data_IF_957243911903
#
_entry.id   IF_957243911903
#
_cell.length_a   1.000
_cell.length_b   1.000
_cell.length_c   1.000
_cell.angle_alpha   90.00
_cell.angle_beta   90.00
_cell.angle_gamma   90.00
#
_symmetry.space_group_name_H-M   'P 1'
#
loop_
_entity.id
_entity.type
_entity.pdbx_description
1 polymer ?
#
# COMPACT_ATOMS: atom_id res chain seq x y z
N UNK A 1 -19.84 -1.65 -3.08
CA UNK A 1 -20.72 -2.14 -3.43
C UNK A 1 -21.26 -1.11 -4.49
N UNK A 2 -20.56 -0.18 -4.54
CA UNK A 2 -20.76 0.99 -5.76
C UNK A 2 -20.22 1.23 -6.63
N UNK A 3 -18.73 0.41 -6.72
CA UNK A 3 -18.30 0.08 -8.22
C UNK A 3 -18.33 -1.02 -8.79
N UNK A 4 -18.99 -2.14 -8.37
CA UNK A 4 -19.64 -3.47 -9.01
C UNK A 4 -21.38 -2.50 -9.86
N UNK A 5 -21.92 -1.77 -8.57
CA UNK A 5 -23.12 -1.06 -9.52
C UNK A 5 -22.68 -0.04 -10.32
N UNK A 6 -21.44 0.72 -10.42
CA UNK A 6 -20.70 1.25 -11.65
C UNK A 6 -20.51 0.70 -13.11
N UNK A 7 -19.68 -0.39 -12.83
CA UNK A 7 -19.38 -1.47 -13.77
C UNK A 7 -20.72 -1.93 -14.71
N UNK A 8 -21.60 -2.56 -14.50
CA UNK A 8 -22.67 -2.44 -15.19
C UNK A 8 -23.84 -1.76 -15.29
N UNK A 9 -23.40 -0.74 -14.81
CA UNK A 9 -24.71 0.96 -14.90
C UNK A 9 -25.42 1.44 -16.49
N UNK A 10 -24.32 0.72 -17.28
CA UNK A 10 -24.74 1.67 -18.51
C UNK A 10 -25.40 0.64 -19.07
N UNK A 11 -25.25 -1.24 -18.94
CA UNK A 11 -26.13 -2.31 -19.34
C UNK A 11 -27.82 -1.85 -18.32
N UNK A 12 -27.52 -1.52 -17.39
CA UNK A 12 -28.90 -1.73 -16.79
C UNK A 12 -29.56 -0.60 -16.83
N UNK A 13 -28.93 0.55 -16.43
CA UNK A 13 -29.77 2.16 -16.73
C UNK A 13 -29.61 2.61 -18.11
N UNK A 14 -28.97 2.39 -18.98
CA UNK A 14 -28.82 3.18 -20.14
C UNK A 14 -27.48 4.62 -19.81
N UNK A 15 -27.09 4.64 -20.72
CA UNK A 15 -26.06 5.36 -21.17
C UNK A 15 -26.43 6.75 -20.26
N UNK A 16 -27.45 7.81 -20.62
CA UNK A 16 -27.71 8.96 -20.27
C UNK A 16 -27.98 8.60 -18.68
N UNK A 17 -29.07 7.89 -17.96
CA UNK A 17 -28.39 7.47 -16.81
C UNK A 17 -27.91 7.44 -15.68
N UNK A 18 -27.30 6.74 -16.47
CA UNK A 18 -25.74 6.45 -16.13
C UNK A 18 -24.99 7.51 -16.04
N UNK A 19 -24.59 8.21 -16.96
CA UNK A 19 -23.83 9.34 -17.13
C UNK A 19 -24.36 10.82 -15.98
N UNK A 20 -25.53 11.02 -15.84
CA UNK A 20 -26.43 11.73 -14.96
C UNK A 20 -25.85 11.16 -13.58
N UNK A 21 -26.26 9.81 -13.17
CA UNK A 21 -25.65 9.77 -11.72
C UNK A 21 -24.58 9.42 -11.49
N UNK A 22 -23.21 9.24 -12.34
CA UNK A 22 -22.11 9.58 -12.34
C UNK A 22 -21.39 11.24 -11.80
N UNK A 23 -22.07 12.30 -12.69
CA UNK A 23 -22.17 13.77 -12.14
C UNK A 23 -22.35 13.89 -11.29
N UNK A 24 -23.25 13.25 -10.89
CA UNK A 24 -24.47 13.44 -9.63
C UNK A 24 -23.77 12.86 -8.44
N UNK A 25 -22.69 11.91 -8.03
CA UNK A 25 -22.04 11.00 -7.28
C UNK A 25 -20.79 11.90 -6.79
N UNK A 26 -20.46 12.30 -7.85
CA UNK A 26 -19.27 13.37 -8.19
C UNK A 26 -18.89 14.82 -7.41
N UNK A 27 -20.24 14.78 -7.74
CA UNK A 27 -21.02 16.42 -6.93
C UNK A 27 -20.36 16.18 -5.66
N UNK A 28 -19.18 16.76 -5.29
CA UNK A 28 -18.50 17.34 -3.72
C UNK A 28 -19.51 18.40 -3.07
N UNK A 29 -20.16 18.12 -1.87
CA UNK A 29 -20.89 18.29 -1.10
C UNK A 29 -19.70 19.01 0.64
N UNK A 30 -19.58 19.97 0.22
CA UNK A 30 -18.91 20.51 1.48
C UNK A 30 -19.92 19.30 3.03
N UNK A 31 -19.18 18.90 3.90
CA UNK A 31 -19.21 18.71 5.54
C UNK A 31 -20.22 19.51 5.79
N UNK A 32 -21.47 18.98 6.93
CA UNK A 32 -21.88 19.82 7.57
C UNK A 32 -21.67 20.74 8.61
N UNK A 33 -21.52 22.16 8.83
CA UNK A 33 -20.38 22.27 9.59
C UNK A 33 -18.22 23.11 9.18
N UNK A 34 -18.24 22.75 7.95
CA UNK A 34 -17.56 22.96 7.21
C UNK A 34 -17.15 24.57 6.94
N UNK A 35 -15.81 24.86 7.56
CA UNK A 35 -15.93 26.69 7.55
C UNK A 35 -14.15 26.88 7.70
N UNK A 36 -14.19 27.76 7.36
CA UNK A 36 -12.31 28.32 7.42
C UNK A 36 -11.87 28.01 8.88
N UNK A 37 -13.08 28.67 9.63
CA UNK A 37 -12.95 28.52 10.62
C UNK A 37 -13.04 27.60 12.13
N UNK A 38 -13.48 26.84 11.19
CA UNK A 38 -13.48 25.27 11.69
C UNK A 38 -12.41 24.60 11.91
N UNK A 39 -11.31 24.80 10.47
CA UNK A 39 -10.69 24.09 10.06
C UNK A 39 -9.25 24.71 10.39
N UNK A 40 -9.50 26.01 10.89
CA UNK A 40 -8.43 26.18 12.00
C UNK A 40 -8.25 25.98 13.49
N UNK A 41 -9.22 25.71 14.28
CA UNK A 41 -9.60 25.16 15.49
C UNK A 41 -8.88 23.74 14.88
N UNK A 42 -9.56 22.83 14.23
CA UNK A 42 -8.99 21.36 13.97
C UNK A 42 -7.95 21.47 13.87
N UNK A 43 -6.65 22.16 12.93
CA UNK A 43 -5.08 22.45 12.80
C UNK A 43 -4.82 22.33 14.14
N UNK A 44 -4.95 23.82 14.65
CA UNK A 44 -4.83 23.98 16.26
C UNK A 44 -4.60 22.83 17.19
N UNK A 45 -5.64 22.17 16.78
CA UNK A 45 -5.39 20.96 17.95
C UNK A 45 -4.74 19.77 17.29
N UNK A 46 -4.42 19.55 16.33
CA UNK A 46 -3.70 18.77 15.74
C UNK A 46 -2.30 19.27 16.55
N UNK A 47 -1.82 20.51 16.04
CA UNK A 47 -0.71 21.22 16.75
C UNK A 47 -0.69 21.32 18.13
N UNK A 48 -1.41 21.12 19.09
CA UNK A 48 -1.83 20.84 20.77
C UNK A 48 -0.99 19.34 20.90
N UNK A 49 -1.69 18.15 20.00
CA UNK A 49 -2.01 16.62 19.93
C UNK A 49 -0.40 16.55 19.71
N UNK A 50 0.27 17.14 18.73
CA UNK A 50 1.44 16.69 18.43
C UNK A 50 2.57 17.25 19.15
N UNK A 51 2.66 18.67 19.70
CA UNK A 51 3.59 19.01 20.58
C UNK A 51 3.53 18.27 22.33
N UNK A 52 2.67 17.71 22.15
CA UNK A 52 2.33 16.70 23.85
C UNK A 52 3.14 15.40 23.49
N UNK A 53 2.99 14.68 22.30
CA UNK A 53 3.29 13.77 21.81
C UNK A 53 5.11 13.59 22.45
N UNK A 54 5.49 15.15 21.22
CA UNK A 54 6.76 14.99 21.31
C UNK A 54 7.69 15.66 22.43
N UNK A 55 6.93 16.02 23.21
CA UNK A 55 7.49 16.29 24.61
C UNK A 55 7.63 15.26 25.35
N UNK A 56 7.58 14.20 24.79
CA UNK A 56 8.06 12.62 25.64
C UNK A 56 8.97 11.63 24.73
N UNK A 57 9.12 12.30 23.73
CA UNK A 57 10.03 11.67 22.98
C UNK A 57 11.38 11.95 23.12
N UNK A 58 11.94 10.01 23.71
CA UNK A 58 13.72 10.10 23.44
C UNK A 58 14.43 11.32 22.86
N UNK A 59 15.45 12.24 23.16
CA UNK A 59 16.35 13.08 22.32
C UNK A 59 17.19 11.77 21.59
N UNK A 60 17.27 11.42 20.40
CA UNK A 60 18.32 10.36 19.17
C UNK A 60 17.93 9.13 19.54
N UNK A 61 16.10 9.32 19.30
CA UNK A 61 16.07 7.62 18.97
C UNK A 61 16.69 7.11 17.74
N UNK A 62 17.37 6.09 17.68
CA UNK A 62 17.95 5.65 17.07
C UNK A 62 16.89 5.12 15.41
N UNK A 63 17.41 6.08 14.58
CA UNK A 63 16.37 6.08 13.24
C UNK A 63 16.46 4.41 12.73
N UNK A 64 15.64 3.12 12.66
CA UNK A 64 15.86 2.26 12.01
C UNK A 64 15.75 2.14 11.11
N UNK A 65 15.93 1.27 10.02
CA UNK A 65 15.57 0.83 8.45
C UNK A 65 14.11 0.80 9.03
N UNK A 66 13.13 1.01 7.61
CA UNK A 66 11.72 0.66 7.46
C UNK A 66 10.95 -0.17 6.23
N UNK A 67 10.44 -1.32 6.66
CA UNK A 67 10.51 -2.04 5.40
C UNK A 67 8.72 -2.49 6.07
N UNK A 68 7.90 -2.18 5.06
CA UNK A 68 6.54 -2.15 4.95
C UNK A 68 6.61 -3.48 3.79
N UNK A 69 6.14 -4.14 4.09
CA UNK A 69 5.73 -5.80 3.42
C UNK A 69 3.85 -5.58 3.09
N UNK A 70 3.65 -5.23 1.80
CA UNK A 70 2.18 -5.65 1.69
C UNK A 70 2.05 -7.13 1.17
N UNK A 71 1.58 -8.08 1.29
CA UNK A 71 1.77 -9.10 0.93
C UNK A 71 0.22 -9.67 0.25
N UNK A 72 0.38 -9.72 -1.08
CA UNK A 72 -0.76 -9.74 -1.70
C UNK A 72 -1.13 -11.25 -1.54
N UNK A 73 -2.82 -10.71 -1.59
CA UNK A 73 -3.77 -11.75 -1.56
C UNK A 73 -3.76 -12.78 -0.02
N UNK A 74 -3.20 -12.10 1.08
CA UNK A 74 -2.83 -12.84 2.10
C UNK A 74 -4.20 -13.27 3.22
N UNK A 75 -3.95 -13.91 3.30
CA UNK A 75 -5.14 -14.96 4.74
C UNK A 75 -4.31 -15.13 5.61
N UNK A 76 -4.79 -15.45 6.60
CA UNK A 76 -4.81 -16.64 7.95
C UNK A 76 -5.86 -17.22 7.82
N UNK A 77 -5.31 -18.61 6.94
CA UNK A 77 -6.42 -19.26 7.24
C UNK A 77 -6.79 -20.53 8.46
N UNK A 78 -6.35 -20.51 9.38
CA UNK A 78 -6.25 -20.96 10.66
C UNK A 78 -7.64 -20.53 11.08
N UNK A 79 -7.85 -18.89 10.64
CA UNK A 79 -9.20 -18.33 11.56
C UNK A 79 -10.41 -18.67 10.41
N UNK A 80 -10.27 -19.84 9.37
CA UNK A 80 -12.02 -20.22 9.43
C UNK A 80 -12.05 -20.98 9.93
N UNK A 81 -13.17 -21.26 10.19
CA UNK A 81 -14.29 -22.40 11.01
C UNK A 81 -14.19 -23.45 9.95
N UNK A 82 -14.23 -24.32 10.91
CA UNK A 82 -13.93 -25.88 10.35
C UNK A 82 -13.16 -26.69 9.38
N UNK A 83 -12.03 -25.38 9.17
CA UNK A 83 -10.33 -26.07 8.63
C UNK A 83 -9.71 -26.48 10.23
N UNK A 84 -8.92 -27.60 9.82
CA UNK A 84 -8.14 -28.21 11.09
C UNK A 84 -6.47 -28.11 10.37
N UNK A 85 -5.27 -28.42 10.72
CA UNK A 85 -4.35 -27.97 10.28
C UNK A 85 -3.32 -29.74 11.04
N UNK A 86 -2.87 -30.22 10.19
CA UNK A 86 -1.74 -31.38 11.44
C UNK A 86 -0.59 -30.22 11.92
N UNK A 87 -0.15 -29.19 11.38
CA UNK A 87 0.93 -28.17 11.76
C UNK A 87 0.27 -26.64 11.34
N UNK A 88 0.83 -25.72 12.32
CA UNK A 88 0.47 -24.42 11.66
C UNK A 88 0.82 -24.25 10.58
N UNK A 89 0.21 -23.52 9.61
CA UNK A 89 1.05 -23.28 7.97
C UNK A 89 1.33 -22.13 8.15
N UNK A 90 1.23 -20.88 9.41
CA UNK A 90 1.70 -19.63 9.41
C UNK A 90 2.76 -19.82 10.76
N UNK A 91 3.62 -20.61 10.89
CA UNK A 91 4.00 -20.76 12.40
C UNK A 91 4.92 -19.49 12.27
N UNK A 92 5.96 -18.72 11.45
CA UNK A 92 6.67 -17.94 11.18
C UNK A 92 5.79 -16.74 11.64
N UNK A 93 4.72 -16.80 10.88
CA UNK A 93 3.58 -15.20 10.92
C UNK A 93 3.28 -15.20 12.47
N UNK A 94 2.72 -16.25 12.97
CA UNK A 94 1.87 -16.15 14.06
C UNK A 94 3.19 -15.79 15.44
N UNK A 95 4.76 -16.12 14.91
CA UNK A 95 5.64 -15.99 15.80
C UNK A 95 6.00 -14.63 16.05
N UNK A 96 5.84 -13.86 14.68
CA UNK A 96 5.63 -12.87 14.83
C UNK A 96 4.84 -11.46 15.34
N UNK A 97 3.84 -12.53 14.96
CA UNK A 97 2.34 -11.48 16.12
C UNK A 97 2.80 -11.51 17.21
N UNK A 98 3.57 -12.39 17.99
CA UNK A 98 3.61 -12.72 19.42
C UNK A 98 4.65 -11.79 19.97
N UNK A 99 5.47 -11.12 19.02
CA UNK A 99 7.21 -10.63 19.16
C UNK A 99 7.12 -9.11 19.42
N UNK A 100 5.95 -8.58 18.51
CA UNK A 100 5.26 -7.69 17.85
C UNK A 100 4.21 -6.67 18.44
N UNK A 101 3.49 -5.73 17.41
CA UNK A 101 2.19 -4.89 17.20
C UNK A 101 1.57 -6.02 16.37
N UNK A 102 0.36 -6.42 16.79
CA UNK A 102 -0.34 -7.39 15.54
C UNK A 102 -1.84 -6.95 15.68
N UNK A 103 -2.50 -6.96 15.22
CA UNK A 103 -4.39 -6.44 14.71
C UNK A 103 -4.59 -6.92 13.42
N UNK A 104 -6.11 -6.77 13.01
CA UNK A 104 -7.06 -6.76 12.00
C UNK A 104 -6.90 -5.36 11.33
N UNK A 105 -6.62 -5.15 9.93
CA UNK A 105 -6.76 -3.97 9.15
C UNK A 105 -7.94 -4.34 8.31
N UNK A 106 -8.99 -3.28 8.34
CA UNK A 106 -9.86 -3.40 7.49
C UNK A 106 -10.01 -2.78 6.05
N UNK A 107 -10.20 -3.23 5.04
CA UNK A 107 -9.85 -2.82 3.74
C UNK A 107 -11.31 -2.28 3.37
N UNK A 108 -11.29 -1.25 2.83
CA UNK A 108 -12.20 -0.27 2.26
C UNK A 108 -12.63 -1.16 1.04
N UNK A 109 -12.09 -1.74 0.31
CA UNK A 109 -11.74 -2.47 -1.17
C UNK A 109 -12.37 -4.08 -0.57
N UNK A 110 -13.55 -4.49 -1.32
CA UNK A 110 -14.07 -5.87 -1.72
C UNK A 110 -12.89 -6.38 -2.93
N UNK A 111 -12.44 -7.52 -3.12
CA UNK A 111 -12.21 -7.99 -4.29
C UNK A 111 -11.09 -6.72 -4.89
N UNK A 112 -10.74 -6.81 -6.23
CA UNK A 112 -10.23 -5.54 -7.02
C UNK A 112 -9.50 -4.22 -6.26
N UNK A 113 -8.47 -4.07 -6.28
CA UNK A 113 -8.11 -2.30 -5.99
C UNK A 113 -7.07 -2.20 -5.05
N UNK A 114 -6.13 -3.25 -5.22
CA UNK A 114 -4.81 -3.50 -4.17
C UNK A 114 -4.01 -1.76 -4.48
N UNK A 115 -4.02 -1.27 -5.50
CA UNK A 115 -3.85 0.14 -5.87
C UNK A 115 -4.17 1.53 -4.92
N UNK A 116 -5.98 1.03 -5.08
CA UNK A 116 -6.42 2.13 -3.97
C UNK A 116 -6.17 1.75 -2.41
N UNK A 117 -5.50 -0.13 -2.05
CA UNK A 117 -5.53 0.16 -0.63
C UNK A 117 -3.74 0.61 -0.66
N UNK A 118 -2.96 0.29 -1.88
CA UNK A 118 -1.47 1.09 -1.56
C UNK A 118 -1.38 2.62 -1.55
N UNK A 119 -2.26 3.28 -1.87
CA UNK A 119 -2.29 4.77 -1.87
C UNK A 119 -3.22 4.89 -0.81
N UNK A 120 -4.21 4.32 -0.46
CA UNK A 120 -4.85 4.42 1.35
C UNK A 120 -3.81 4.55 2.25
N UNK A 121 -2.77 3.72 1.97
CA UNK A 121 -1.12 2.97 3.16
C UNK A 121 -0.68 4.54 3.27
N UNK A 122 -0.24 4.78 1.49
CA UNK A 122 0.74 5.64 1.46
C UNK A 122 0.71 7.05 1.75
N UNK A 123 -0.60 7.25 1.39
CA UNK A 123 -1.05 8.81 1.31
C UNK A 123 -1.98 8.79 2.14
N UNK A 124 -2.39 8.29 3.62
CA UNK A 124 -3.30 8.31 3.79
C UNK A 124 -5.00 9.36 3.90
N UNK A 125 -5.40 8.69 2.72
CA UNK A 125 -6.59 9.29 1.65
C UNK A 125 -7.07 7.91 0.76
N UNK A 126 -8.85 7.91 0.46
CA UNK A 126 -8.99 7.19 0.06
C UNK A 126 -10.14 7.58 -1.00
N UNK A 127 -10.72 7.03 -2.03
CA UNK A 127 -11.65 7.54 -3.28
C UNK A 127 -12.20 8.62 -2.42
N UNK A 128 -12.74 7.94 -1.16
CA UNK A 128 -13.85 9.26 -1.15
C UNK A 128 -13.69 10.54 -0.20
N UNK A 129 -12.34 10.94 -0.03
CA UNK A 129 -11.77 11.78 0.14
C UNK A 129 -11.73 13.13 -1.15
N UNK A 130 -11.71 12.20 -2.46
CA UNK A 130 -11.68 12.91 -3.87
C UNK A 130 -13.53 12.79 -4.30
N UNK A 131 -14.11 12.18 -4.07
CA UNK A 131 -15.61 11.80 -4.37
C UNK A 131 -15.25 10.16 -4.74
N UNK A 132 -17.02 9.80 -4.65
CA UNK A 132 -16.93 8.63 -4.81
C UNK A 132 -16.69 8.49 -6.92
N UNK A 133 -16.17 7.40 -6.91
CA UNK A 133 -16.06 6.43 -8.47
C UNK A 133 -14.27 7.37 -8.89
N UNK A 134 -13.97 8.26 -8.20
CA UNK A 134 -11.99 9.21 -8.15
C UNK A 134 -11.46 7.69 -8.57
N UNK A 135 -10.36 7.41 -9.23
CA UNK A 135 -9.63 6.80 -9.48
C UNK A 135 -8.30 7.56 -8.94
N UNK A 136 -7.63 6.76 -7.64
CA UNK A 136 -6.72 8.20 -6.83
C UNK A 136 -5.60 7.20 -7.25
N UNK A 137 -5.23 6.41 -8.51
CA UNK A 137 -4.31 5.70 -8.75
C UNK A 137 -3.93 6.72 -10.15
N UNK A 138 -4.71 7.69 -10.41
CA UNK A 138 -4.99 8.30 -11.61
C UNK A 138 -5.31 9.99 -11.05
N UNK A 139 -4.83 10.70 -9.99
CA UNK A 139 -4.97 11.29 -9.45
C UNK A 139 -4.41 13.21 -10.58
N UNK A 140 -4.80 13.89 -10.78
CA UNK A 140 -3.86 15.05 -11.30
C UNK A 140 -2.73 15.90 -10.35
N UNK A 141 -1.92 15.92 -11.10
CA UNK A 141 -0.61 16.84 -10.06
C UNK A 141 -0.96 17.40 -8.94
N UNK A 142 -2.07 18.40 -8.92
CA UNK A 142 -2.06 19.23 -8.00
C UNK A 142 -2.72 18.55 -6.79
N UNK A 143 -3.13 17.38 -6.67
CA UNK A 143 -3.54 16.81 -5.80
C UNK A 143 -2.88 15.67 -5.09
N UNK A 144 -1.70 15.32 -5.75
CA UNK A 144 -0.53 14.97 -5.19
C UNK A 144 0.27 16.28 -3.76
N UNK A 145 0.28 17.29 -4.44
CA UNK A 145 0.77 18.29 -3.67
C UNK A 145 -0.24 18.70 -2.44
N UNK A 146 -1.19 18.50 -2.39
CA UNK A 146 -2.19 19.14 -0.96
C UNK A 146 -1.43 18.19 0.30
N UNK A 147 -1.08 16.98 0.17
CA UNK A 147 -1.17 16.03 1.00
C UNK A 147 0.81 15.41 1.15
N UNK A 148 1.29 15.36 2.67
CA UNK A 148 2.53 14.72 2.28
C UNK A 148 2.13 13.17 2.41
N UNK A 149 2.80 12.26 1.37
CA UNK A 149 2.53 10.84 1.87
C UNK A 149 3.83 10.40 2.60
N UNK A 150 3.20 8.98 3.05
CA UNK A 150 4.46 8.49 4.08
C UNK A 150 5.70 8.83 3.33
N UNK A 151 6.20 7.71 1.93
CA UNK A 151 7.24 7.83 1.66
C UNK A 151 8.06 9.42 1.08
N UNK A 152 7.31 10.47 1.10
CA UNK A 152 7.64 11.48 1.33
C UNK A 152 8.29 12.19 2.36
N UNK A 153 7.53 11.95 3.53
CA UNK A 153 8.40 12.53 5.02
C UNK A 153 9.04 11.59 4.98
N UNK A 154 9.17 10.22 5.02
CA UNK A 154 10.65 10.01 5.45
C UNK A 154 11.93 10.19 4.83
N UNK A 155 11.86 10.40 3.44
CA UNK A 155 12.73 11.05 2.36
C UNK A 155 13.12 12.41 3.19
N UNK A 156 11.95 13.23 3.40
CA UNK A 156 12.21 14.71 4.09
C UNK A 156 13.26 14.43 5.60
N UNK A 157 12.68 12.97 6.28
CA UNK A 157 13.66 12.74 7.13
C UNK A 157 14.85 12.02 6.99
N UNK A 158 15.25 12.44 5.55
CA UNK A 158 16.76 11.58 5.23
C UNK A 158 16.53 10.37 5.04
N UNK A 159 15.95 9.35 4.65
CA UNK A 159 15.90 8.14 4.13
C UNK A 159 15.50 7.85 2.53
N UNK A 160 16.37 7.02 1.89
CA UNK A 160 16.24 6.72 0.71
C UNK A 160 14.82 5.69 0.88
N UNK A 161 13.87 6.53 -0.05
CA UNK A 161 12.62 5.65 -0.39
C UNK A 161 12.88 4.99 -1.36
N UNK A 162 12.55 3.26 -1.47
CA UNK A 162 12.03 2.72 -2.92
C UNK A 162 10.63 1.69 -2.52
N UNK A 163 10.33 1.50 -3.64
CA UNK A 163 9.42 0.10 -3.64
C UNK A 163 9.98 -0.76 -4.59
N UNK A 164 9.23 -1.97 -4.39
CA UNK A 164 9.30 -3.21 -5.19
C UNK A 164 8.40 -3.92 -5.26
N UNK A 165 8.06 -4.06 -6.14
CA UNK A 165 6.38 -5.20 -6.54
C UNK A 165 7.34 -6.25 -7.66
N UNK A 166 6.72 -7.44 -7.03
CA UNK A 166 6.99 -8.59 -7.52
C UNK A 166 6.50 -9.19 -8.64
N UNK A 167 5.89 -8.32 -9.83
CA UNK A 167 4.88 -8.18 -10.86
C UNK A 167 6.11 -7.02 -11.99
N UNK A 168 5.24 -6.96 -13.07
CA UNK A 168 5.25 -6.02 -13.80
C UNK A 168 4.12 -4.67 -13.84
N UNK A 169 4.93 -3.66 -14.07
CA UNK A 169 4.66 -2.01 -14.10
C UNK A 169 3.30 -2.01 -14.82
N UNK A 170 2.58 -2.66 -15.67
CA UNK A 170 1.74 -2.49 -16.23
C UNK A 170 0.09 -1.98 -15.67
N UNK A 171 0.01 -2.32 -14.38
CA UNK A 171 -1.39 -1.87 -13.60
C UNK A 171 -1.11 -0.74 -12.34
N UNK A 172 -2.22 0.14 -12.52
CA UNK A 172 -2.08 1.23 -11.09
C UNK A 172 -1.67 2.78 -11.36
N UNK A 173 -1.12 2.74 -12.38
CA UNK A 173 -0.26 3.34 -12.83
C UNK A 173 0.95 3.98 -11.97
N UNK A 174 1.80 2.75 -11.27
CA UNK A 174 2.60 2.96 -10.55
C UNK A 174 4.14 3.90 -10.69
N UNK A 175 4.14 3.66 -12.17
CA UNK A 175 5.45 4.78 -12.39
C UNK A 175 5.18 6.23 -12.65
N UNK A 176 3.92 6.01 -12.90
CA UNK A 176 3.61 7.48 -12.38
C UNK A 176 3.45 8.35 -11.47
N UNK A 177 2.98 7.19 -10.30
CA UNK A 177 2.21 8.11 -8.82
C UNK A 177 3.50 7.70 -7.92
N UNK A 178 4.03 7.05 -8.17
CA UNK A 178 4.73 6.57 -6.95
C UNK A 178 6.31 7.69 -6.45
N UNK A 179 6.66 7.48 -8.06
CA UNK A 179 7.87 9.35 -7.77
C UNK A 179 6.99 10.35 -7.23
N UNK A 180 5.80 10.51 -7.21
CA UNK A 180 5.34 11.97 -6.89
C UNK A 180 4.86 11.60 -5.15
N UNK A 181 4.80 10.68 -4.91
CA UNK A 181 4.66 9.94 -3.74
C UNK A 181 6.24 9.92 -2.69
N UNK A 182 7.05 10.68 -3.18
CA UNK A 182 8.22 10.49 -2.67
C UNK A 182 9.38 9.38 -2.68
N UNK A 183 9.06 7.97 -3.54
CA UNK A 183 9.87 6.94 -4.05
C UNK A 183 10.89 7.54 -5.01
N UNK A 184 12.35 7.31 -4.32
CA UNK A 184 13.55 7.38 -5.57
C UNK A 184 13.55 6.26 -6.77
N UNK A 185 13.14 5.44 -6.07
CA UNK A 185 13.58 4.19 -6.92
C UNK A 185 12.18 2.94 -6.95
N UNK A 186 11.80 2.64 -8.36
CA UNK A 186 10.64 1.83 -8.63
C UNK A 186 11.54 0.69 -9.11
N UNK A 187 11.25 -0.58 -8.53
CA UNK A 187 12.03 -2.21 -8.64
C UNK A 187 10.47 -3.09 -9.07
N UNK A 188 9.95 -3.43 -10.31
CA UNK A 188 9.65 -4.35 -10.65
C UNK A 188 10.14 -5.64 -11.11
N UNK A 189 9.12 -6.62 -11.19
CA UNK A 189 10.31 -7.85 -11.08
C UNK A 189 11.25 -8.25 -12.52
N UNK A 190 10.99 -7.73 -13.64
CA UNK A 190 12.25 -7.71 -13.83
C UNK A 190 13.75 -6.78 -13.60
N UNK A 191 13.61 -6.20 -12.93
CA UNK A 191 14.63 -4.86 -12.31
C UNK A 191 15.15 -5.85 -10.88
N UNK A 192 14.30 -6.31 -10.41
CA UNK A 192 14.30 -7.36 -8.96
C UNK A 192 15.35 -8.68 -9.64
N UNK A 193 15.06 -9.23 -10.52
CA UNK A 193 15.27 -10.64 -10.73
C UNK A 193 17.48 -9.97 -11.35
N UNK A 194 17.66 -8.57 -11.62
CA UNK A 194 18.63 -8.17 -12.11
C UNK A 194 19.51 -7.71 -11.18
N UNK A 195 19.18 -8.25 -10.06
CA UNK A 195 20.00 -7.81 -8.18
C UNK A 195 20.89 -9.26 -8.37
N UNK A 196 21.63 -8.78 -8.43
CA UNK A 196 23.37 -9.97 -8.19
C UNK A 196 22.97 -9.78 -6.34
N UNK A 197 22.47 -11.01 -5.98
CA UNK A 197 22.35 -11.55 -4.44
C UNK A 197 22.89 -12.97 -4.76
N UNK A 198 23.33 -13.56 -3.82
CA UNK A 198 23.38 -14.85 -3.15
C UNK A 198 21.62 -15.58 -3.16
N UNK A 199 21.70 -16.41 -3.91
CA UNK A 199 20.04 -16.78 -3.87
C UNK A 199 20.44 -18.56 -4.70
N UNK A 200 19.75 -19.74 -3.47
CA UNK A 200 20.01 -20.87 -4.03
C UNK A 200 18.31 -20.99 -3.58
N UNK A 201 17.57 -21.35 -5.35
CA UNK A 201 16.51 -22.08 -5.74
C UNK A 201 15.77 -20.89 -6.48
N UNK A 202 14.53 -21.47 -6.81
CA UNK A 202 13.90 -20.96 -7.64
C UNK A 202 12.78 -19.58 -7.95
N UNK A 203 13.48 -18.61 -8.57
CA UNK A 203 12.82 -17.14 -8.52
C UNK A 203 11.28 -17.34 -8.59
N UNK A 204 10.97 -18.19 -9.24
CA UNK A 204 9.24 -18.30 -9.63
C UNK A 204 8.61 -19.20 -8.34
N UNK A 205 7.34 -18.89 -7.96
CA UNK A 205 6.36 -20.01 -7.99
C UNK A 205 5.01 -20.44 -8.61
N UNK A 206 5.28 -21.08 -9.79
CA UNK A 206 4.13 -20.82 -10.79
C UNK A 206 4.21 -19.94 -11.90
N UNK A 207 3.19 -19.02 -11.80
CA UNK A 207 3.13 -17.36 -12.28
C UNK A 207 3.87 -16.47 -11.66
N UNK A 208 4.89 -16.21 -10.68
CA UNK A 208 4.53 -14.98 -9.96
C UNK A 208 6.33 -15.41 -9.44
N UNK A 209 6.68 -14.46 -9.08
CA UNK A 209 8.12 -14.45 -8.04
C UNK A 209 7.53 -14.67 -6.63
N UNK A 210 8.45 -15.87 -6.58
CA UNK A 210 8.42 -16.26 -5.11
C UNK A 210 8.41 -15.45 -4.05
N UNK A 211 7.65 -15.41 -3.14
CA UNK A 211 7.87 -14.18 -1.98
C UNK A 211 9.15 -14.08 -1.01
N UNK A 212 9.65 -15.96 -0.77
CA UNK A 212 11.13 -15.93 -0.43
C UNK A 212 11.98 -14.97 -0.98
N UNK A 213 12.05 -15.32 -2.53
CA UNK A 213 12.98 -14.43 -3.01
C UNK A 213 13.19 -12.77 -2.98
N UNK A 214 11.42 -12.68 -3.05
CA UNK A 214 10.91 -11.08 -3.11
C UNK A 214 11.69 -10.12 -1.73
N UNK A 215 11.72 -11.21 -0.83
CA UNK A 215 12.20 -10.82 0.30
C UNK A 215 13.47 -10.45 0.88
N UNK A 216 14.08 -11.84 0.15
CA UNK A 216 15.58 -11.49 0.00
C UNK A 216 16.35 -10.34 -0.94
N UNK A 217 15.62 -9.64 -1.76
CA UNK A 217 15.85 -8.79 -2.79
C UNK A 217 15.38 -7.69 -1.94
N UNK A 218 14.30 -7.48 -0.64
CA UNK A 218 14.24 -6.34 -0.24
C UNK A 218 15.40 -6.05 0.84
N UNK A 219 15.53 -7.76 1.49
CA UNK A 219 17.04 -6.99 2.23
C UNK A 219 18.16 -7.02 1.66
N UNK A 220 18.53 -7.02 0.67
CA UNK A 220 19.84 -6.69 -0.17
C UNK A 220 19.65 -5.41 -0.51
N UNK A 221 18.59 -4.94 -1.16
CA UNK A 221 18.36 -3.66 -1.16
C UNK A 221 18.47 -2.63 -0.26
N UNK A 222 18.06 -2.86 1.30
CA UNK A 222 18.17 -2.39 2.40
C UNK A 222 19.99 -2.53 3.11
N UNK A 223 20.56 -3.36 2.49
CA UNK A 223 22.06 -3.68 2.69
C UNK A 223 22.67 -2.44 1.82
N UNK A 224 22.41 -2.29 0.62
CA UNK A 224 22.95 -1.50 -0.44
C UNK A 224 22.88 -0.18 -0.02
N UNK A 225 21.64 0.16 0.54
CA UNK A 225 20.95 1.51 0.86
C UNK A 225 22.08 2.13 1.99
N UNK A 226 21.96 0.82 3.19
CA UNK A 226 22.77 1.41 4.21
C UNK A 226 24.17 1.72 4.11
N UNK A 227 25.02 0.58 3.16
CA UNK A 227 26.11 0.50 2.81
C UNK A 227 26.71 2.16 2.35
N UNK A 228 25.45 2.27 1.76
CA UNK A 228 25.87 4.09 1.20
C UNK A 228 25.92 5.60 2.22
N UNK A 229 25.32 4.91 3.75
CA UNK A 229 25.13 5.78 4.97
C UNK A 229 24.19 6.33 4.87
N UNK A 230 22.77 5.51 3.94
CA UNK A 230 21.58 6.08 4.37
C UNK A 230 20.62 5.36 4.66
N UNK A 231 19.79 5.94 5.42
CA UNK A 231 18.36 4.95 5.94
C UNK A 231 17.90 4.17 4.84
N UNK A 232 17.01 2.62 4.78
CA UNK A 232 15.93 2.47 4.22
C UNK A 232 14.44 2.92 4.38
N UNK A 233 13.71 3.17 3.40
CA UNK A 233 12.30 3.24 3.72
C UNK A 233 11.85 2.23 2.36
N UNK A 234 11.34 0.76 2.87
CA UNK A 234 10.97 0.01 1.47
C UNK A 234 9.83 -0.14 1.54
N UNK A 235 9.10 0.13 0.42
CA UNK A 235 7.78 -0.82 0.37
C UNK A 235 7.68 -1.58 -0.48
N UNK A 236 6.98 -3.09 -0.03
CA UNK A 236 7.47 -4.09 -1.02
C UNK A 236 5.82 -4.21 -1.02
N UNK A 237 5.29 -5.24 -2.25
CA UNK A 237 4.04 -5.86 -2.92
C UNK A 237 4.54 -7.04 -3.50
N UNK A 238 4.22 -7.98 -2.59
CA UNK A 238 4.30 -9.38 -3.17
C UNK A 238 2.83 -9.87 -4.04
N UNK A 239 3.92 -10.90 -4.54
CA UNK A 239 2.71 -11.80 -5.76
C UNK A 239 2.64 -13.16 -5.86
N UNK A 240 3.15 -13.52 -5.17
CA UNK A 240 2.93 -15.26 -4.87
C UNK A 240 1.45 -16.06 -4.63
N UNK A 241 1.01 -15.15 -3.78
CA UNK A 241 -0.57 -15.35 -3.19
C UNK A 241 -1.62 -14.79 -4.33
N UNK A 242 -0.96 -14.11 -5.45
CA UNK A 242 -2.49 -13.67 -5.85
C UNK A 242 -2.88 -14.86 -7.19
N UNK A 243 -4.39 -15.13 -7.16
CA UNK A 243 -5.31 -15.26 -7.98
C UNK A 243 -4.10 -15.83 -9.27
N UNK A 244 -4.77 -16.86 -10.59
CA UNK A 244 -5.81 -18.12 -9.90
C UNK A 244 -5.20 -18.93 -8.96
N UNK A 245 -6.16 -19.52 -8.02
CA UNK A 245 -5.34 -20.69 -7.31
C UNK A 245 -5.87 -21.96 -7.74
N UNK A 246 -5.30 -22.24 -9.00
CA UNK A 246 -5.34 -23.40 -9.74
C UNK A 246 -3.91 -25.11 -9.04
N UNK A 247 -4.81 -25.95 -8.59
CA UNK A 247 -3.93 -27.05 -8.21
C UNK A 247 -2.37 -27.38 -9.16
N UNK A 248 -2.32 -26.35 -10.06
CA UNK A 248 -1.10 -26.76 -11.12
C UNK A 248 0.22 -25.74 -11.25
N UNK A 249 -0.77 -24.84 -10.04
CA UNK A 249 0.52 -23.25 -9.92
C UNK A 249 1.65 -23.58 -8.90
N UNK A 250 1.60 -24.47 -8.36
CA UNK A 250 3.38 -24.47 -7.27
C UNK A 250 3.25 -25.85 -7.63
N UNK A 251 3.22 -26.64 -8.96
CA UNK A 251 3.95 -27.73 -9.48
C UNK A 251 5.20 -27.47 -10.35
#
# INVERSE_FOLDING_TARGET
NTRLAAANSHDTYGLTLSLWRDCFLQAKKSPEGYSEAYMEQVLARIDEILTEDSADAPAAAVQPNIIVAQSESFYDLTRLPGLQYERDPLENFHALESEGISGTFHSHYLGYGTGYLEMSMLYGVTELDFGAGTNICFLEDDAYEKFDALPEQYTKSGYRAEMLHGYNDSLYNRTVTYPRLGFSDLLFSADIQALDFPWEGGIYGGYYMRDSYFFQAMLDRMEDINSSGERAFLYGITMENHQPFDPEKFN
#
